data_IF_386214378336
#
_entry.id   IF_386214378336
#
_cell.length_a   1.000
_cell.length_b   1.000
_cell.length_c   1.000
_cell.angle_alpha   90.00
_cell.angle_beta   90.00
_cell.angle_gamma   90.00
#
_symmetry.space_group_name_H-M   'P 1'
#
loop_
_entity.id
_entity.type
_entity.pdbx_description
1 polymer ?
#
# COMPACT_ATOMS: atom_id res chain seq x y z
N UNK A 1 19.66 -4.66 -16.00
CA UNK A 1 18.85 -4.21 -15.08
C UNK A 1 17.41 -5.07 -14.70
N UNK A 2 17.51 -4.97 -13.48
CA UNK A 2 15.84 -5.68 -13.39
C UNK A 2 14.67 -4.52 -13.72
N UNK A 3 13.36 -5.34 -14.29
CA UNK A 3 12.42 -4.78 -14.83
C UNK A 3 12.06 -4.26 -13.61
N UNK A 4 10.84 -3.02 -13.68
CA UNK A 4 10.08 -2.57 -12.98
C UNK A 4 9.36 -3.97 -11.95
N UNK A 5 8.73 -4.65 -13.07
CA UNK A 5 8.00 -5.58 -12.62
C UNK A 5 9.07 -7.10 -11.99
N UNK A 6 9.92 -7.49 -11.67
CA UNK A 6 10.79 -8.08 -11.14
C UNK A 6 11.09 -7.28 -9.68
N UNK A 7 10.94 -6.17 -9.66
CA UNK A 7 10.48 -5.70 -8.11
C UNK A 7 9.33 -5.60 -7.60
N UNK A 8 8.47 -5.71 -8.36
CA UNK A 8 7.35 -6.31 -7.93
C UNK A 8 6.97 -7.53 -7.15
N UNK A 9 7.55 -8.67 -8.37
CA UNK A 9 7.57 -10.10 -7.70
C UNK A 9 8.48 -10.14 -6.35
N UNK A 10 9.75 -9.75 -6.80
CA UNK A 10 10.73 -10.10 -5.55
C UNK A 10 10.47 -9.17 -4.25
N UNK A 11 9.80 -8.31 -4.31
CA UNK A 11 10.30 -7.52 -3.12
C UNK A 11 8.36 -7.42 -2.42
N UNK A 12 7.74 -7.18 -3.42
CA UNK A 12 6.32 -7.29 -2.72
C UNK A 12 5.48 -8.51 -2.50
N UNK A 13 5.36 -9.52 -3.84
CA UNK A 13 5.00 -10.57 -3.64
C UNK A 13 5.52 -11.78 -3.31
N UNK A 14 6.96 -11.58 -3.88
CA UNK A 14 7.55 -12.81 -2.65
C UNK A 14 8.72 -12.12 -2.30
N UNK A 15 8.97 -11.90 -0.61
CA UNK A 15 9.87 -10.93 0.40
C UNK A 15 10.93 -11.81 0.84
N UNK A 16 12.10 -11.58 0.54
CA UNK A 16 13.24 -12.24 0.99
C UNK A 16 13.74 -11.40 2.40
N UNK A 17 13.14 -11.76 3.53
CA UNK A 17 13.74 -10.96 4.50
C UNK A 17 14.79 -11.53 5.83
N UNK A 18 16.56 -11.57 5.66
CA UNK A 18 17.24 -12.57 6.49
C UNK A 18 17.07 -13.28 5.59
N UNK A 19 16.69 -14.23 6.21
CA UNK A 19 17.12 -16.20 6.26
C UNK A 19 15.63 -16.40 5.69
N UNK A 20 14.27 -15.84 5.86
CA UNK A 20 13.30 -16.23 5.83
C UNK A 20 12.75 -15.58 4.44
N UNK A 21 12.20 -16.34 3.79
CA UNK A 21 11.45 -15.83 2.20
C UNK A 21 9.73 -15.96 2.39
N UNK A 22 8.89 -15.27 2.26
CA UNK A 22 7.49 -15.43 2.31
C UNK A 22 6.85 -14.80 0.82
N UNK A 23 6.33 -16.30 0.64
CA UNK A 23 5.35 -16.11 -0.80
C UNK A 23 4.62 -15.88 -0.54
N UNK A 24 3.76 -14.85 -1.18
CA UNK A 24 2.43 -13.97 -0.92
C UNK A 24 2.45 -13.15 -0.14
N UNK A 25 3.52 -12.28 0.21
CA UNK A 25 3.62 -11.41 1.21
C UNK A 25 2.83 -9.83 0.99
N UNK A 26 2.49 -9.49 0.04
CA UNK A 26 0.81 -8.65 -0.48
C UNK A 26 0.17 -9.47 -1.50
N UNK A 27 -1.14 -9.11 -1.45
CA UNK A 27 -1.94 -9.23 -2.04
C UNK A 27 -2.22 -8.40 -3.72
N UNK A 28 -1.84 -7.27 -3.11
CA UNK A 28 -1.34 -6.29 -4.35
C UNK A 28 -0.68 -5.14 -3.90
N UNK A 29 -0.08 -4.42 -5.15
CA UNK A 29 1.42 -4.02 -5.03
C UNK A 29 1.36 -3.32 -6.07
N UNK A 30 2.07 -2.10 -5.77
CA UNK A 30 2.52 -1.17 -7.02
C UNK A 30 3.76 -0.38 -6.99
N UNK A 31 4.41 -0.15 -7.87
CA UNK A 31 5.14 1.26 -8.14
C UNK A 31 4.71 2.30 -8.89
N UNK A 32 4.50 3.64 -8.08
CA UNK A 32 3.84 5.06 -9.07
C UNK A 32 4.86 6.06 -9.17
N UNK A 33 5.02 6.81 -10.09
CA UNK A 33 5.66 7.86 -10.12
C UNK A 33 5.45 9.13 -9.34
N UNK A 34 6.03 9.84 -9.03
CA UNK A 34 5.00 11.18 -8.77
C UNK A 34 4.22 12.09 -9.48
N UNK A 35 3.98 11.62 -10.82
CA UNK A 35 2.89 12.49 -11.77
C UNK A 35 2.12 11.51 -11.78
N UNK A 36 1.69 9.84 -11.06
CA UNK A 36 0.37 9.17 -10.58
C UNK A 36 0.97 7.78 -12.02
N UNK A 37 2.02 8.07 -12.75
CA UNK A 37 2.00 6.97 -13.83
C UNK A 37 2.73 5.86 -13.05
N UNK A 38 1.76 4.53 -13.40
CA UNK A 38 2.19 3.16 -12.89
C UNK A 38 3.68 2.86 -13.55
N UNK A 39 4.82 2.69 -12.75
CA UNK A 39 5.60 2.08 -13.62
C UNK A 39 5.89 0.41 -13.43
N UNK A 40 4.97 -0.33 -12.50
CA UNK A 40 4.64 -1.47 -12.60
C UNK A 40 3.46 -1.83 -11.29
N UNK A 41 3.14 -3.26 -11.16
CA UNK A 41 1.85 -3.48 -10.46
C UNK A 41 1.42 -4.76 -10.50
N UNK A 42 0.90 -5.25 -9.29
CA UNK A 42 0.61 -6.84 -9.44
C UNK A 42 -1.06 -6.47 -10.59
N UNK A 43 -1.33 -7.90 -11.31
CA UNK A 43 -2.56 -7.89 -11.93
C UNK A 43 -3.48 -7.55 -11.18
N UNK A 44 -4.27 -6.87 -11.42
CA UNK A 44 -5.74 -6.11 -11.40
C UNK A 44 -5.51 -4.95 -10.27
N UNK A 45 -4.63 -4.44 -9.81
CA UNK A 45 -4.28 -3.26 -9.52
C UNK A 45 -4.61 -1.83 -10.47
N UNK A 46 -5.29 -1.16 -9.93
CA UNK A 46 -5.60 -0.19 -10.54
C UNK A 46 -6.35 1.00 -9.99
N UNK A 47 -5.92 1.87 -9.66
CA UNK A 47 -6.71 3.22 -9.25
C UNK A 47 -7.14 3.98 -10.55
N UNK A 48 -8.44 4.31 -9.94
CA UNK A 48 -9.95 4.99 -10.60
C UNK A 48 -9.33 6.06 -10.11
N UNK A 49 -9.78 7.04 -11.22
CA UNK A 49 -10.00 8.98 -11.38
C UNK A 49 -11.19 9.16 -10.98
N UNK A 50 -12.06 8.34 -11.18
CA UNK A 50 -13.68 8.85 -11.18
C UNK A 50 -14.54 8.18 -9.89
N UNK A 51 -13.42 7.59 -8.59
CA UNK A 51 -14.43 6.89 -7.84
C UNK A 51 -15.83 7.40 -6.98
N UNK A 52 -16.67 7.09 -7.43
CA UNK A 52 -17.65 7.52 -6.21
C UNK A 52 -17.71 6.98 -5.01
N UNK A 53 -17.83 7.83 -4.11
CA UNK A 53 -17.81 7.60 -2.32
C UNK A 53 -18.74 8.86 -1.86
N UNK A 54 -19.39 7.64 -0.95
CA UNK A 54 -20.41 8.23 -0.02
C UNK A 54 -19.87 9.02 1.18
N UNK A 55 -20.70 10.21 1.62
CA UNK A 55 -19.49 11.49 2.56
C UNK A 55 -20.91 11.46 3.57
N UNK A 56 -20.72 11.47 4.66
CA UNK A 56 -21.93 11.41 5.81
C UNK A 56 -21.52 13.58 5.79
N UNK A 57 -22.67 14.03 6.04
CA UNK A 57 -23.05 15.36 6.58
C UNK A 57 -23.30 15.89 7.86
N UNK A 58 -23.14 16.62 8.09
CA UNK A 58 -22.98 17.20 9.13
C UNK A 58 -24.67 17.03 10.08
N UNK A 59 -25.26 17.03 8.93
CA UNK A 59 -27.28 16.77 9.48
C UNK A 59 -27.38 15.58 8.75
N UNK A 60 -26.57 14.43 8.92
CA UNK A 60 -26.79 12.84 9.32
C UNK A 60 -27.23 12.25 7.53
N UNK A 61 -27.06 13.62 6.62
CA UNK A 61 -27.61 13.09 5.11
C UNK A 61 -25.96 12.58 5.00
N UNK A 62 -26.71 11.95 3.72
CA UNK A 62 -25.34 11.45 2.82
C UNK A 62 -25.40 11.74 1.64
N UNK A 63 -23.85 12.36 1.01
CA UNK A 63 -23.89 12.92 -0.10
C UNK A 63 -22.83 11.84 -0.80
N UNK A 64 -22.78 11.80 -2.51
CA UNK A 64 -21.97 11.07 -3.52
C UNK A 64 -21.48 11.91 -3.58
N UNK A 65 -19.62 11.84 -3.89
CA UNK A 65 -18.66 12.46 -4.30
C UNK A 65 -17.69 11.89 -5.07
N UNK A 66 -17.25 12.43 -5.97
CA UNK A 66 -16.06 11.89 -7.28
C UNK A 66 -15.18 12.19 -6.72
N UNK A 67 -14.16 11.32 -6.54
CA UNK A 67 -12.65 11.48 -5.86
C UNK A 67 -11.99 10.80 -6.97
N UNK A 68 -10.53 11.29 -6.96
CA UNK A 68 -9.49 10.80 -7.91
C UNK A 68 -8.92 9.83 -6.82
N UNK A 69 -8.62 8.24 -6.74
CA UNK A 69 -7.63 7.69 -5.51
C UNK A 69 -6.63 8.11 -5.44
N UNK A 70 -5.80 8.17 -6.57
CA UNK A 70 -3.89 8.28 -6.78
C UNK A 70 -3.86 9.44 -5.86
N UNK A 71 -4.78 10.97 -5.73
CA UNK A 71 -4.53 11.93 -5.00
C UNK A 71 -4.57 11.97 -3.99
N UNK A 72 -6.06 11.49 -3.79
CA UNK A 72 -6.64 11.07 -2.15
C UNK A 72 -5.57 9.87 -1.44
N UNK A 73 -5.25 9.58 -1.89
CA UNK A 73 -4.22 8.39 -1.28
C UNK A 73 -2.50 9.31 -1.10
N UNK A 74 -2.64 9.59 -1.87
CA UNK A 74 -1.14 10.80 -1.89
C UNK A 74 -0.94 12.03 -0.89
N UNK A 75 -2.41 12.62 -0.88
CA UNK A 75 -2.34 13.31 0.24
C UNK A 75 -2.79 13.22 1.38
N UNK A 76 -3.13 12.22 1.82
CA UNK A 76 -3.47 11.17 3.03
C UNK A 76 -1.53 10.83 3.16
N UNK A 77 -0.96 10.47 3.02
CA UNK A 77 0.34 10.43 3.28
C UNK A 77 1.09 11.54 3.09
N UNK A 78 1.22 12.15 2.36
CA UNK A 78 1.79 13.88 2.60
C UNK A 78 1.38 14.65 3.82
N UNK A 79 -0.17 14.40 4.24
CA UNK A 79 -0.33 14.45 5.85
C UNK A 79 -0.23 14.21 6.68
N UNK A 80 0.82 13.11 6.74
CA UNK A 80 1.27 12.35 7.61
C UNK A 80 0.05 11.41 8.34
N UNK A 81 -1.33 11.19 7.86
CA UNK A 81 -2.48 10.39 8.29
C UNK A 81 -3.44 11.32 9.02
N UNK A 82 -3.01 12.82 8.78
CA UNK A 82 -3.88 13.88 9.85
C UNK A 82 -4.73 14.34 8.01
N UNK A 83 -6.28 13.06 8.35
CA UNK A 83 -7.81 13.38 7.14
C UNK A 83 -8.17 14.98 7.31
N UNK A 84 -8.20 15.34 8.88
CA UNK A 84 -9.00 16.32 9.12
C UNK A 84 -9.17 17.44 8.01
N UNK A 85 -8.23 17.41 7.07
CA UNK A 85 -8.05 18.37 5.76
C UNK A 85 -8.98 18.03 4.63
N UNK A 86 -9.12 16.57 4.47
CA UNK A 86 -10.00 15.61 3.77
C UNK A 86 -11.33 15.81 3.61
N UNK A 87 -11.74 15.29 2.70
CA UNK A 87 -13.16 15.20 2.33
C UNK A 87 -14.04 14.21 3.66
N UNK A 88 -15.07 14.55 4.12
CA UNK A 88 -15.33 13.87 5.32
C UNK A 88 -15.76 12.46 4.88
N UNK A 89 -15.12 11.61 5.27
CA UNK A 89 -15.99 9.60 4.29
C UNK A 89 -14.22 8.88 4.62
N UNK A 90 -13.56 9.44 5.18
CA UNK A 90 -11.74 8.67 4.92
C UNK A 90 -11.34 8.39 3.70
N UNK A 91 -10.33 7.86 3.86
CA UNK A 91 -9.45 7.43 2.37
C UNK A 91 -10.02 6.06 2.09
N UNK A 92 -10.01 6.55 0.77
CA UNK A 92 -10.26 5.56 -0.19
C UNK A 92 -9.77 5.33 -1.80
N UNK A 93 -9.63 3.91 -1.70
CA UNK A 93 -8.40 3.48 -2.56
C UNK A 93 -8.91 2.16 -2.80
N UNK A 94 -8.57 1.33 -4.57
CA UNK A 94 -8.54 0.68 -4.43
C UNK A 94 -9.59 -0.46 -4.09
N UNK A 95 -11.29 0.67 -4.53
CA UNK A 95 -12.65 0.47 -4.12
C UNK A 95 -13.12 0.04 -3.01
N UNK A 96 -12.09 0.33 -1.60
CA UNK A 96 -12.62 0.66 -0.17
C UNK A 96 -12.15 1.48 0.32
N UNK A 97 -13.03 1.24 1.54
CA UNK A 97 -13.36 2.64 2.20
C UNK A 97 -11.57 1.90 3.17
N UNK A 98 -10.77 2.64 3.87
CA UNK A 98 -9.58 2.63 4.92
C UNK A 98 -9.48 3.52 5.77
N UNK A 99 -9.13 2.75 6.98
CA UNK A 99 -9.12 3.99 8.25
C UNK A 99 -7.51 3.84 8.14
N UNK A 100 -6.89 5.36 8.53
CA UNK A 100 -5.46 5.44 8.81
C UNK A 100 -5.40 4.94 10.44
N UNK A 101 -3.89 4.60 10.23
CA UNK A 101 -2.96 4.28 11.24
C UNK A 101 -2.04 5.15 11.40
N UNK A 102 -1.22 4.66 12.56
CA UNK A 102 -0.04 5.24 12.74
C UNK A 102 0.62 5.28 11.52
N UNK A 103 1.96 6.02 11.16
CA UNK A 103 2.70 6.13 10.24
C UNK A 103 4.19 5.70 10.70
N UNK A 104 5.28 5.35 9.78
CA UNK A 104 6.63 5.06 9.97
C UNK A 104 7.48 6.18 8.85
N UNK A 105 8.45 7.11 9.73
CA UNK A 105 9.54 7.55 9.28
C UNK A 105 10.91 7.21 9.08
N UNK A 106 10.92 6.92 7.61
CA UNK A 106 12.08 6.27 7.61
C UNK A 106 13.50 7.41 6.83
N UNK A 107 14.61 7.19 6.84
CA UNK A 107 15.74 8.05 6.24
C UNK A 107 15.26 8.29 4.60
N UNK A 108 14.86 9.58 3.85
CA UNK A 108 13.99 9.70 2.94
C UNK A 108 12.79 8.81 2.42
N UNK A 109 11.62 8.52 3.30
CA UNK A 109 10.57 8.23 3.16
C UNK A 109 9.70 8.11 4.04
N UNK A 110 8.67 7.79 4.10
CA UNK A 110 7.59 8.13 5.05
C UNK A 110 6.30 6.81 4.57
N UNK A 111 6.69 5.96 5.30
CA UNK A 111 5.32 4.78 5.07
C UNK A 111 3.63 5.20 6.11
N UNK A 112 2.68 5.22 5.46
CA UNK A 112 1.61 5.41 6.25
C UNK A 112 0.90 3.77 6.31
N UNK A 113 0.40 3.61 7.23
CA UNK A 113 -0.68 2.12 7.68
C UNK A 113 -1.93 2.40 7.67
N UNK A 114 -2.98 1.30 6.43
CA UNK A 114 -3.78 1.25 6.78
C UNK A 114 -4.53 0.00 7.27
N UNK A 115 -5.68 0.10 7.83
CA UNK A 115 -6.58 -1.25 7.70
C UNK A 115 -7.96 -0.86 7.10
N UNK A 116 -8.29 -2.30 6.33
CA UNK A 116 -9.82 -2.15 6.04
C UNK A 116 -10.87 -3.00 6.50
N UNK A 117 -12.17 -2.67 7.14
CA UNK A 117 -13.36 -3.41 7.30
C UNK A 117 -13.15 -4.98 6.86
N UNK A 118 -13.19 -6.05 8.01
CA UNK A 118 -13.13 -7.38 7.48
C UNK A 118 -11.73 -7.93 7.18
N UNK A 119 -10.76 -7.33 7.55
CA UNK A 119 -9.27 -8.37 7.37
C UNK A 119 -8.49 -7.80 6.39
N UNK A 120 -7.72 -7.10 6.72
CA UNK A 120 -6.77 -6.59 5.63
C UNK A 120 -6.32 -4.98 6.12
N UNK A 121 -5.10 -4.76 4.97
CA UNK A 121 -4.34 -3.78 5.20
C UNK A 121 -3.74 -3.07 4.37
N UNK A 122 -3.24 -1.87 4.08
CA UNK A 122 -1.64 -1.47 3.36
C UNK A 122 -1.01 -1.26 3.81
N UNK A 123 0.20 -0.98 3.45
CA UNK A 123 1.44 0.19 3.48
C UNK A 123 1.73 0.63 2.57
N UNK A 124 1.87 1.62 2.73
CA UNK A 124 2.18 2.99 1.21
C UNK A 124 3.18 3.92 1.66
N UNK A 125 4.20 4.12 1.19
CA UNK A 125 4.87 4.76 1.11
C UNK A 125 5.26 5.89 0.04
N UNK A 126 5.54 6.79 0.47
CA UNK A 126 5.99 7.97 -0.16
C UNK A 126 7.45 8.38 0.20
N UNK A 127 8.39 8.22 -0.81
CA UNK A 127 9.98 8.60 -0.95
C UNK A 127 9.87 10.15 -1.14
N UNK A 128 11.10 10.50 -0.90
CA UNK A 128 11.31 12.06 -0.90
C UNK A 128 11.24 12.99 -2.24
N UNK A 129 11.17 12.14 -3.11
CA UNK A 129 11.20 12.05 -4.71
C UNK A 129 9.14 12.23 -4.61
N UNK A 130 8.67 11.66 -4.13
CA UNK A 130 7.09 11.64 -4.39
C UNK A 130 6.55 10.62 -5.08
N UNK A 131 7.41 9.32 -5.24
CA UNK A 131 7.04 8.73 -5.62
C UNK A 131 6.52 7.28 -4.50
N UNK A 132 5.28 6.60 -4.94
CA UNK A 132 4.58 5.60 -4.15
C UNK A 132 4.77 3.97 -4.61
N UNK A 133 4.98 3.97 -3.31
CA UNK A 133 4.99 2.18 -2.99
C UNK A 133 3.95 1.56 -2.25
N UNK A 134 3.41 0.73 -2.93
CA UNK A 134 1.82 0.59 -2.44
C UNK A 134 1.87 -1.44 -2.17
N UNK A 135 1.53 -1.42 -1.05
CA UNK A 135 1.57 -2.93 -0.74
C UNK A 135 -0.18 -3.14 0.24
N UNK A 136 -0.60 -4.22 -0.33
CA UNK A 136 -1.78 -4.52 0.93
C UNK A 136 -2.00 -6.03 0.98
N UNK A 137 -2.65 -6.41 1.98
CA UNK A 137 -2.80 -7.98 2.49
C UNK A 137 -4.39 -7.88 2.52
N UNK A 138 -4.71 -9.25 2.48
CA UNK A 138 -6.02 -10.10 2.49
C UNK A 138 -5.77 -10.80 3.77
N UNK A 139 -6.63 -10.99 5.08
CA UNK A 139 -6.29 -11.98 6.01
C UNK A 139 -6.92 -13.51 5.72
N UNK A 140 -8.04 -13.07 4.68
CA UNK A 140 -8.69 -14.60 3.70
C UNK A 140 -7.43 -14.90 2.67
N UNK A 141 -6.80 -14.25 2.50
CA UNK A 141 -5.57 -15.06 1.30
C UNK A 141 -4.09 -15.67 2.13
N UNK A 142 -4.07 -16.55 1.18
CA UNK A 142 -2.81 -17.43 1.78
C UNK A 142 -1.43 -17.08 1.33
N UNK A 143 -0.65 -17.43 2.56
CA UNK A 143 0.80 -17.13 2.40
C UNK A 143 2.05 -18.36 2.59
N UNK A 144 3.18 -17.76 2.28
CA UNK A 144 4.12 -19.66 2.64
C UNK A 144 5.23 -19.23 2.93
N UNK A 145 5.81 -19.51 4.20
CA UNK A 145 6.75 -18.79 4.98
C UNK A 145 7.72 -20.35 4.52
N UNK A 146 8.90 -19.88 3.94
CA UNK A 146 9.98 -21.07 3.84
C UNK A 146 11.39 -20.12 4.74
N UNK A 147 11.59 -20.98 5.74
CA UNK A 147 12.57 -20.84 6.68
C UNK A 147 13.92 -22.28 6.80
N UNK A 148 14.86 -22.15 6.40
CA UNK A 148 15.73 -23.40 6.99
C UNK A 148 15.26 -24.60 5.84
N UNK A 149 15.11 -24.01 4.73
CA UNK A 149 14.46 -25.08 4.20
C UNK A 149 12.75 -25.87 4.55
N UNK A 150 12.68 -25.41 5.25
CA UNK A 150 11.02 -25.62 5.82
C UNK A 150 9.92 -24.86 5.13
N UNK A 151 9.22 -25.43 5.01
CA UNK A 151 7.90 -24.58 4.00
C UNK A 151 6.42 -24.75 5.38
N UNK A 152 6.07 -23.82 5.32
CA UNK A 152 5.13 -23.52 5.86
C UNK A 152 3.73 -22.18 5.71
N UNK A 153 2.58 -23.45 5.17
CA UNK A 153 1.05 -22.57 4.66
C UNK A 153 0.74 -21.67 5.74
N UNK A 154 0.38 -20.18 5.81
CA UNK A 154 -0.46 -19.29 6.99
C UNK A 154 -0.93 -18.44 5.70
N UNK A 155 -1.63 -18.12 6.35
CA UNK A 155 -2.42 -16.47 6.05
C UNK A 155 -1.42 -15.60 5.78
N UNK A 156 -2.12 -14.28 4.45
CA UNK A 156 -1.38 -13.13 4.58
C UNK A 156 -1.95 -12.02 6.15
N UNK A 157 -0.37 -11.40 6.57
CA UNK A 157 -0.52 -11.08 7.69
C UNK A 157 0.35 -9.54 7.32
N UNK A 158 0.10 -9.19 8.61
CA UNK A 158 0.37 -7.32 8.50
C UNK A 158 1.64 -7.73 8.67
N UNK A 159 2.84 -8.14 9.17
CA UNK A 159 3.80 -7.74 9.18
C UNK A 159 4.54 -8.27 7.56
N UNK A 160 4.05 -9.32 7.20
CA UNK A 160 4.78 -9.46 5.61
C UNK A 160 4.84 -8.43 4.89
N UNK A 161 3.35 -8.06 4.98
CA UNK A 161 3.36 -6.94 3.70
C UNK A 161 4.12 -5.47 3.98
N UNK A 162 3.68 -4.83 5.66
CA UNK A 162 4.81 -4.04 6.13
C UNK A 162 6.42 -3.92 5.92
N UNK A 163 7.00 -5.31 5.99
CA UNK A 163 8.72 -5.82 5.29
C UNK A 163 8.56 -5.93 4.43
N UNK A 164 7.89 -5.97 3.47
CA UNK A 164 7.66 -6.30 1.99
C UNK A 164 7.93 -4.73 1.38
N UNK A 165 6.98 -4.30 1.86
CA UNK A 165 7.02 -2.60 1.55
C UNK A 165 8.30 -1.71 1.75
N UNK A 166 8.51 -1.77 2.97
CA UNK A 166 10.07 -1.31 3.75
C UNK A 166 11.26 -1.38 3.27
N UNK A 167 11.34 -3.18 3.03
CA UNK A 167 12.07 -3.43 2.35
C UNK A 167 12.32 -3.22 0.91
N UNK A 168 11.34 -3.43 -0.02
CA UNK A 168 11.27 -2.62 -1.43
C UNK A 168 11.80 -0.61 -1.24
N UNK A 169 11.50 0.02 -0.20
CA UNK A 169 11.22 1.55 0.07
C UNK A 169 12.85 1.55 0.04
N UNK A 170 13.09 1.11 0.84
CA UNK A 170 14.76 0.96 1.15
C UNK A 170 15.70 0.96 -0.33
N UNK A 171 15.66 -0.07 -0.91
CA UNK A 171 16.02 -0.55 -2.27
C UNK A 171 16.02 0.87 -3.16
N UNK A 172 14.53 1.23 -3.45
CA UNK A 172 14.47 2.18 -4.46
C UNK A 172 15.32 3.56 -3.64
N UNK A 173 14.87 4.07 -2.51
CA UNK A 173 15.57 5.62 -2.14
C UNK A 173 17.30 5.22 -2.09
N UNK A 174 17.94 3.92 -1.85
CA UNK A 174 19.60 3.84 -2.15
C UNK A 174 19.83 4.04 -3.51
N UNK A 175 18.82 3.53 -4.57
CA UNK A 175 18.83 3.74 -5.91
C UNK A 175 18.46 5.18 -6.38
N UNK A 176 18.18 6.10 -5.44
CA UNK A 176 17.96 7.86 -5.99
C UNK A 176 16.76 7.57 -6.53
N UNK A 177 15.51 7.24 -6.08
CA UNK A 177 14.17 7.20 -6.74
C UNK A 177 13.43 7.18 -5.45
#
# INVERSE_FOLDING_TARGET
MDSWGQFISNYLVNNVHGDTTIYGACDAGALIGSDGTVWASTEGFSLKSDSKISVKKDDDSTETTTIDEFDHVKDAITNKGDTSKMKKGGVHFLGHKWVVLDGFLGEDYYTQYFRREGGGGAAITKTSKGNLIFGTWDASKSATILKDGVTKNTKQAVGFCNNAVDDLSKVLVQSGL
#
